data_IF_864819946032
#
_entry.id   IF_864819946032
#
_cell.length_a   1.000
_cell.length_b   1.000
_cell.length_c   1.000
_cell.angle_alpha   90.00
_cell.angle_beta   90.00
_cell.angle_gamma   90.00
#
_symmetry.space_group_name_H-M   'P 1'
#
loop_
_entity.id
_entity.type
_entity.pdbx_description
1 polymer ?
#
# COMPACT_ATOMS: atom_id res chain seq x y z
N UNK A 1 13.14 24.39 39.73
CA UNK A 1 13.73 24.48 38.34
C UNK A 1 15.06 23.28 37.74
N UNK A 2 14.49 22.58 37.14
CA UNK A 2 15.09 21.59 36.93
C UNK A 2 15.26 21.41 35.33
N UNK A 3 15.88 21.95 34.51
CA UNK A 3 15.94 22.10 33.39
C UNK A 3 17.01 20.66 32.67
N UNK A 4 16.11 19.89 32.05
CA UNK A 4 16.66 18.07 31.57
C UNK A 4 17.35 18.69 29.94
N UNK A 5 18.36 18.38 29.88
CA UNK A 5 18.93 18.65 28.91
C UNK A 5 18.77 17.36 27.67
N UNK A 6 18.68 17.71 26.66
CA UNK A 6 18.77 16.94 25.45
C UNK A 6 20.01 16.93 24.45
N UNK A 7 20.74 16.60 24.39
CA UNK A 7 22.38 16.69 23.78
C UNK A 7 22.22 15.84 22.64
N UNK A 8 21.56 16.65 21.22
CA UNK A 8 21.52 16.70 20.11
C UNK A 8 22.93 16.02 19.74
N UNK A 9 23.29 15.11 19.82
CA UNK A 9 24.80 14.43 18.91
C UNK A 9 24.83 14.29 17.23
N UNK A 10 25.85 15.22 17.04
CA UNK A 10 26.17 15.18 15.38
C UNK A 10 26.35 14.00 15.38
N UNK A 11 26.41 13.07 14.47
CA UNK A 11 27.29 12.24 13.90
C UNK A 11 26.60 12.09 11.79
N UNK A 12 28.08 13.18 11.73
CA UNK A 12 27.85 13.42 10.08
C UNK A 12 29.25 13.99 9.44
N UNK A 13 29.92 13.32 10.18
CA UNK A 13 32.09 13.79 9.86
C UNK A 13 32.23 12.27 9.97
N UNK A 14 33.37 12.04 8.76
CA UNK A 14 34.62 11.56 8.20
C UNK A 14 33.73 10.36 7.99
N UNK A 15 33.74 9.75 6.68
CA UNK A 15 34.62 9.02 6.20
C UNK A 15 34.65 9.57 4.35
N UNK A 16 35.42 10.06 3.49
CA UNK A 16 35.80 10.19 2.12
C UNK A 16 35.86 8.85 1.42
N UNK A 17 34.49 8.08 1.11
CA UNK A 17 34.48 7.19 -0.20
C UNK A 17 34.61 7.17 -1.50
N UNK A 18 35.57 7.43 -2.20
CA UNK A 18 36.04 7.15 -3.61
C UNK A 18 34.58 6.98 -4.67
N UNK A 19 34.10 7.43 -5.71
CA UNK A 19 33.39 7.75 -6.39
C UNK A 19 33.65 6.19 -7.76
N UNK A 20 33.47 5.23 -7.72
CA UNK A 20 33.77 4.45 -8.57
C UNK A 20 32.37 4.19 -9.70
N UNK A 21 32.46 5.23 -10.68
CA UNK A 21 31.40 5.22 -11.72
C UNK A 21 31.25 3.50 -12.66
N UNK A 22 30.21 3.05 -12.62
CA UNK A 22 29.55 2.41 -13.49
C UNK A 22 29.40 2.58 -14.52
N UNK A 23 30.10 1.97 -15.98
CA UNK A 23 29.97 2.53 -17.02
C UNK A 23 28.56 2.10 -17.61
N UNK A 24 28.37 2.03 -18.48
CA UNK A 24 26.64 1.87 -19.55
C UNK A 24 26.96 0.34 -20.47
N UNK A 25 26.51 -0.57 -20.66
CA UNK A 25 26.87 -1.69 -21.04
C UNK A 25 25.62 -1.63 -22.22
N UNK A 26 25.85 -2.49 -23.56
CA UNK A 26 25.07 -2.34 -24.63
C UNK A 26 23.62 -2.41 -24.76
N UNK A 27 22.86 -1.24 -25.63
CA UNK A 27 21.28 -1.53 -25.51
C UNK A 27 21.17 -2.66 -26.10
N UNK A 28 20.21 -3.79 -25.58
CA UNK A 28 19.29 -4.95 -26.07
C UNK A 28 18.33 -4.19 -25.68
N UNK A 29 17.24 -4.65 -26.24
CA UNK A 29 15.73 -5.16 -26.66
C UNK A 29 15.67 -4.29 -24.94
N UNK A 30 15.52 -3.57 -24.36
CA UNK A 30 14.92 -3.06 -23.03
C UNK A 30 13.27 -3.24 -23.37
N UNK A 31 12.82 -4.20 -22.51
CA UNK A 31 11.44 -4.45 -21.51
C UNK A 31 11.65 -3.55 -20.65
N UNK A 32 10.29 -2.43 -20.89
CA UNK A 32 10.73 -1.31 -19.39
C UNK A 32 11.12 -2.12 -18.35
N UNK A 33 12.39 -2.06 -17.86
CA UNK A 33 12.52 -2.90 -16.28
C UNK A 33 12.44 -1.61 -15.39
N UNK A 34 11.51 -2.24 -14.39
CA UNK A 34 11.06 -1.28 -13.91
C UNK A 34 12.50 -0.92 -12.60
N UNK A 35 12.13 -0.37 -11.89
CA UNK A 35 13.12 0.74 -11.51
C UNK A 35 13.50 -0.36 -10.22
N UNK A 36 12.54 -1.38 -9.50
CA UNK A 36 12.48 -2.27 -8.23
C UNK A 36 11.78 -2.78 -8.39
N UNK A 37 11.79 -3.84 -7.61
CA UNK A 37 10.61 -4.68 -7.47
C UNK A 37 9.20 -4.21 -6.79
N UNK A 38 9.48 -3.62 -6.02
CA UNK A 38 8.48 -2.45 -5.37
C UNK A 38 7.83 -1.71 -6.22
N UNK A 39 8.19 -1.47 -7.65
CA UNK A 39 7.58 -0.61 -8.56
C UNK A 39 6.49 -1.66 -9.64
N UNK A 40 6.58 -2.31 -9.59
CA UNK A 40 5.57 -3.66 -10.11
C UNK A 40 4.25 -3.03 -9.43
N UNK A 41 3.43 -2.66 -10.55
CA UNK A 41 1.84 -2.64 -10.74
C UNK A 41 1.35 -0.97 -10.19
N UNK A 42 2.44 0.13 -10.16
CA UNK A 42 2.92 1.68 -10.48
C UNK A 42 1.42 2.10 -11.64
N UNK A 43 0.77 3.16 -10.89
CA UNK A 43 0.29 3.51 -9.80
C UNK A 43 -0.13 2.94 -8.56
N UNK A 44 -1.28 2.08 -9.09
CA UNK A 44 -1.94 2.05 -7.61
C UNK A 44 -1.76 1.02 -7.06
N UNK A 45 -1.42 0.11 -7.73
CA UNK A 45 -0.73 -1.38 -6.93
C UNK A 45 0.59 -1.97 -6.61
N UNK A 46 1.91 -0.56 -7.14
CA UNK A 46 3.03 -0.85 -6.61
C UNK A 46 3.31 -0.52 -4.94
N UNK A 47 4.09 -0.67 -4.48
CA UNK A 47 4.56 -0.70 -3.38
C UNK A 47 4.79 1.04 -2.55
N UNK A 48 4.63 1.01 -1.26
CA UNK A 48 5.24 2.52 -0.77
C UNK A 48 6.42 2.70 -1.38
N UNK A 49 6.53 4.61 -1.64
CA UNK A 49 7.65 4.86 -2.26
C UNK A 49 8.49 4.82 -1.45
N UNK A 50 9.78 4.53 -2.13
CA UNK A 50 11.22 3.81 -1.52
C UNK A 50 11.73 5.74 -1.05
N UNK A 51 11.97 5.96 0.60
CA UNK A 51 12.12 7.14 1.22
C UNK A 51 14.00 7.16 0.35
N UNK A 52 14.63 6.00 0.19
CA UNK A 52 15.90 6.21 -0.01
C UNK A 52 16.44 6.89 -1.70
N UNK A 53 15.43 6.31 -2.05
CA UNK A 53 15.80 6.72 -3.89
C UNK A 53 15.49 8.15 -3.96
N UNK A 54 14.50 8.96 -3.10
CA UNK A 54 14.19 10.33 -3.31
C UNK A 54 15.79 10.64 -2.42
N UNK A 55 16.73 10.41 -1.92
CA UNK A 55 17.64 11.07 -1.43
C UNK A 55 18.76 10.61 -2.29
N UNK A 56 18.69 9.91 -3.25
CA UNK A 56 19.90 9.27 -4.11
C UNK A 56 20.86 8.33 -3.32
N UNK A 57 19.82 7.52 -2.18
CA UNK A 57 20.43 6.59 -1.09
C UNK A 57 20.58 5.17 -1.18
N UNK A 58 19.15 5.14 -2.23
CA UNK A 58 19.22 3.52 -1.89
C UNK A 58 20.34 2.52 -2.93
N UNK A 59 20.38 1.59 -2.18
CA UNK A 59 21.30 0.33 -2.78
C UNK A 59 21.25 -0.17 -3.03
N UNK A 60 19.66 -0.66 -3.01
CA UNK A 60 18.87 -2.14 -3.05
C UNK A 60 18.61 -2.17 -4.97
N UNK A 61 18.95 -1.01 -5.18
CA UNK A 61 18.56 -0.79 -7.02
C UNK A 61 17.56 -1.89 -6.78
N UNK A 62 17.54 -2.71 -8.31
CA UNK A 62 16.03 -4.01 -8.53
C UNK A 62 15.70 -4.34 -7.83
N UNK A 63 16.38 -4.93 -6.74
CA UNK A 63 16.07 -6.11 -5.71
C UNK A 63 15.23 -4.78 -4.91
N UNK A 64 14.96 -3.49 -4.63
CA UNK A 64 14.17 -3.02 -3.56
C UNK A 64 12.96 -3.24 -3.37
N UNK A 65 12.57 -3.74 -2.44
CA UNK A 65 10.85 -3.89 -2.65
C UNK A 65 9.88 -2.59 -2.33
N UNK A 66 10.80 -1.59 -2.23
CA UNK A 66 9.48 -0.03 -2.40
C UNK A 66 9.96 0.48 -3.77
N UNK A 67 8.57 1.09 -3.98
CA UNK A 67 8.63 2.00 -5.40
C UNK A 67 9.63 3.02 -5.49
N UNK A 68 10.14 2.71 -6.88
CA UNK A 68 10.97 3.80 -7.42
C UNK A 68 11.01 4.73 -7.93
N UNK A 69 9.38 4.58 -8.57
CA UNK A 69 8.59 5.79 -9.53
C UNK A 69 8.52 6.81 -8.72
N UNK A 70 8.44 7.97 -9.29
CA UNK A 70 7.77 9.51 -8.87
C UNK A 70 6.01 8.91 -8.53
N UNK A 71 6.15 9.62 -7.28
CA UNK A 71 4.77 9.51 -6.90
C UNK A 71 3.69 10.95 -6.67
N UNK A 72 3.29 11.59 -7.74
CA UNK A 72 2.96 12.82 -7.63
C UNK A 72 1.99 13.66 -6.82
N UNK A 73 1.34 12.14 -6.62
CA UNK A 73 -0.35 12.18 -5.97
C UNK A 73 0.38 12.36 -4.20
N UNK A 74 0.14 12.84 -3.40
CA UNK A 74 -0.11 12.89 -1.90
C UNK A 74 -1.44 11.91 -1.26
N UNK A 75 -0.75 10.76 -1.40
CA UNK A 75 -1.99 9.54 -1.06
C UNK A 75 -1.71 9.47 0.15
N UNK A 76 -3.42 9.35 -0.06
CA UNK A 76 -4.59 9.51 1.54
C UNK A 76 -3.53 8.97 2.02
N UNK A 77 -3.24 9.66 4.00
CA UNK A 77 -3.16 8.05 4.59
C UNK A 77 -4.38 8.70 5.79
N UNK A 78 -4.64 7.01 6.86
CA UNK A 78 -5.59 7.17 7.89
C UNK A 78 -4.72 8.11 8.69
N UNK A 79 -5.69 9.13 9.46
CA UNK A 79 -5.06 10.13 10.50
C UNK A 79 -5.45 8.53 11.97
N UNK A 80 -4.73 9.62 13.10
CA UNK A 80 -5.17 8.64 14.40
C UNK A 80 -6.17 8.12 14.47
N UNK A 81 -7.31 9.16 14.33
CA UNK A 81 -8.79 8.83 15.01
C UNK A 81 -9.32 7.65 14.04
N UNK A 82 -8.99 7.92 12.85
CA UNK A 82 -9.63 7.36 11.64
C UNK A 82 -9.00 5.76 11.51
N UNK A 83 -8.04 5.49 12.14
CA UNK A 83 -7.03 4.25 12.49
C UNK A 83 -7.56 3.20 13.77
N UNK A 84 -8.36 4.52 14.47
CA UNK A 84 -8.87 4.13 15.66
C UNK A 84 -10.18 3.39 15.35
N UNK A 85 -10.99 3.92 14.79
CA UNK A 85 -12.37 3.75 14.51
C UNK A 85 -11.86 1.89 13.52
N UNK A 86 -11.19 2.05 12.51
CA UNK A 86 -10.91 0.73 12.17
C UNK A 86 -10.98 -0.43 12.73
N UNK A 87 -9.92 -0.16 14.05
CA UNK A 87 -9.85 -1.08 15.01
C UNK A 87 -11.20 -0.95 15.80
N UNK A 88 -12.36 -0.39 15.72
CA UNK A 88 -14.04 -0.79 16.76
C UNK A 88 -14.41 -1.40 15.42
N UNK A 89 -14.12 -1.70 14.18
CA UNK A 89 -15.12 -2.60 13.41
C UNK A 89 -14.46 -3.58 13.46
N UNK A 90 -15.38 -4.95 13.35
CA UNK A 90 -15.41 -6.65 13.13
C UNK A 90 -14.80 -6.43 11.57
N UNK A 91 -14.46 -7.45 11.30
CA UNK A 91 -14.00 -8.12 10.29
C UNK A 91 -15.22 -8.19 9.02
N UNK A 92 -16.59 -8.99 9.99
CA UNK A 92 -17.77 -8.22 9.25
C UNK A 92 -18.22 -7.01 8.67
N UNK A 93 -17.81 -6.41 9.17
CA UNK A 93 -18.20 -4.49 9.12
C UNK A 93 -16.84 -3.78 8.01
N UNK A 94 -15.88 -3.98 8.05
CA UNK A 94 -15.23 -3.82 6.82
C UNK A 94 -14.88 -4.18 6.18
N UNK A 95 -15.10 -5.52 5.97
CA UNK A 95 -14.88 -6.06 4.74
C UNK A 95 -15.65 -5.52 3.38
N UNK A 96 -17.03 -5.46 3.59
CA UNK A 96 -17.88 -4.35 3.21
C UNK A 96 -17.68 -2.99 2.29
N UNK A 97 -17.04 -2.23 3.69
CA UNK A 97 -16.65 -1.07 3.20
C UNK A 97 -15.48 -1.10 2.40
N UNK A 98 -14.34 -1.89 2.44
CA UNK A 98 -13.25 -1.94 1.69
C UNK A 98 -13.82 -2.46 0.27
N UNK A 99 -14.89 -3.41 0.24
CA UNK A 99 -14.86 -4.33 -1.40
C UNK A 99 -15.47 -3.22 -2.21
N UNK A 100 -16.26 -2.38 -0.99
CA UNK A 100 -17.16 -1.33 -2.37
C UNK A 100 -15.52 -0.43 -3.05
N UNK A 101 -15.03 0.17 -2.10
CA UNK A 101 -13.86 1.16 -2.50
C UNK A 101 -13.12 0.51 -3.55
N UNK A 102 -12.76 -0.73 -3.24
CA UNK A 102 -12.07 -1.54 -4.03
C UNK A 102 -12.05 -1.69 -5.67
N UNK A 103 -13.54 -2.04 -5.59
CA UNK A 103 -14.18 -2.01 -6.76
C UNK A 103 -14.56 -0.81 -7.39
N UNK A 104 -14.45 0.40 -7.03
CA UNK A 104 -14.92 1.64 -7.65
C UNK A 104 -13.29 2.20 -8.35
N UNK A 105 -12.41 1.65 -6.76
CA UNK A 105 -11.01 1.95 -7.67
C UNK A 105 -10.82 0.95 -8.99
N UNK A 106 -10.75 0.16 -8.70
CA UNK A 106 -10.19 -1.10 -10.32
C UNK A 106 -11.15 -0.67 -11.55
N UNK A 107 -12.06 -0.55 -11.03
CA UNK A 107 -13.12 0.28 -12.07
C UNK A 107 -12.31 1.88 -12.92
N UNK A 108 -12.48 2.82 -11.61
CA UNK A 108 -11.94 4.03 -12.12
C UNK A 108 -9.99 3.53 -12.97
N UNK A 109 -9.36 2.68 -12.71
CA UNK A 109 -8.42 2.82 -13.21
C UNK A 109 -8.17 1.66 -13.95
N UNK A 110 -9.30 1.34 -14.02
CA UNK A 110 -9.37 0.42 -15.54
C UNK A 110 -8.80 -1.42 -14.95
N UNK A 111 -8.26 -1.58 -14.28
CA UNK A 111 -8.10 -3.03 -13.95
C UNK A 111 -9.24 -3.78 -13.15
N UNK A 112 -10.72 -3.61 -12.98
CA UNK A 112 -11.54 -4.19 -12.85
C UNK A 112 -11.46 -5.96 -12.86
N UNK A 113 -11.23 -6.52 -14.01
CA UNK A 113 -11.14 -7.60 -14.70
C UNK A 113 -10.12 -8.47 -13.83
N UNK A 114 -8.78 -7.68 -13.97
CA UNK A 114 -7.36 -8.14 -13.41
C UNK A 114 -7.87 -8.29 -11.36
N UNK A 115 -8.63 -7.72 -11.07
CA UNK A 115 -8.73 -7.35 -9.73
C UNK A 115 -9.80 -8.51 -9.19
N UNK A 116 -10.64 -9.11 -10.05
CA UNK A 116 -11.62 -9.98 -10.22
C UNK A 116 -11.59 -11.14 -9.08
N UNK A 117 -10.26 -11.87 -9.48
CA UNK A 117 -10.35 -13.07 -8.57
C UNK A 117 -9.41 -12.57 -7.20
N UNK A 118 -8.96 -11.21 -6.86
CA UNK A 118 -8.46 -11.55 -5.89
C UNK A 118 -9.87 -10.27 -4.86
N UNK A 119 -10.65 -9.99 -5.41
CA UNK A 119 -12.21 -9.43 -5.19
C UNK A 119 -12.96 -10.41 -4.43
N UNK A 120 -13.11 -11.43 -5.51
CA UNK A 120 -13.73 -12.46 -4.92
C UNK A 120 -13.60 -13.59 -3.67
N UNK A 121 -11.87 -13.60 -3.66
CA UNK A 121 -11.32 -14.25 -2.33
C UNK A 121 -11.60 -13.41 -1.08
N UNK A 122 -12.08 -11.82 -1.29
CA UNK A 122 -12.55 -11.37 -0.60
C UNK A 122 -13.95 -11.38 -0.17
N UNK A 123 -14.25 -11.37 -0.88
CA UNK A 123 -16.31 -11.65 -1.17
C UNK A 123 -16.47 -12.99 -0.35
N UNK A 124 -15.41 -14.10 -0.77
CA UNK A 124 -15.63 -15.41 -0.39
C UNK A 124 -15.37 -15.18 1.44
N UNK A 125 -14.62 -14.89 1.58
CA UNK A 125 -14.24 -14.51 3.40
C UNK A 125 -15.33 -14.21 4.21
N UNK A 126 -15.97 -12.74 3.43
CA UNK A 126 -16.85 -12.14 3.74
C UNK A 126 -18.17 -12.89 4.34
N UNK A 127 -18.72 -14.37 2.89
CA UNK A 127 -20.00 -14.70 3.30
C UNK A 127 -19.33 -16.35 4.14
N UNK A 128 -18.33 -16.29 4.69
CA UNK A 128 -18.01 -17.52 5.89
C UNK A 128 -18.00 -16.72 7.35
N UNK A 129 -17.68 -15.63 7.13
CA UNK A 129 -17.72 -14.69 8.33
C UNK A 129 -19.31 -14.51 9.36
N UNK A 130 -19.32 -14.72 10.79
CA UNK A 130 -20.70 -14.49 11.43
C UNK A 130 -21.49 -12.81 10.96
N UNK A 131 -22.45 -13.03 10.71
CA UNK A 131 -23.25 -11.86 10.27
C UNK A 131 -23.50 -10.71 11.64
N UNK A 132 -22.60 -9.51 10.93
CA UNK A 132 -22.43 -8.42 11.84
C UNK A 132 -23.56 -7.44 12.52
N UNK A 133 -23.64 -6.95 13.63
CA UNK A 133 -24.71 -5.74 13.30
C UNK A 133 -24.00 -4.72 12.86
N UNK A 134 -24.99 -3.42 12.08
CA UNK A 134 -24.30 -2.97 10.60
C UNK A 134 -23.54 -1.74 10.83
N UNK A 135 -22.48 -1.38 10.47
CA UNK A 135 -21.43 -0.44 10.92
C UNK A 135 -21.68 0.60 12.01
N UNK A 136 -23.21 1.62 11.32
CA UNK A 136 -23.79 2.14 12.06
C UNK A 136 -23.92 1.66 13.41
N UNK A 137 -24.03 0.81 13.49
CA UNK A 137 -24.38 0.28 15.45
C UNK A 137 -23.20 0.56 16.16
N UNK A 138 -22.10 0.87 15.46
CA UNK A 138 -20.99 0.73 16.34
C UNK A 138 -20.03 2.21 16.28
N UNK A 139 -20.40 2.52 15.20
CA UNK A 139 -19.51 3.79 14.76
C UNK A 139 -20.51 4.95 14.56
N UNK A 140 -20.49 6.07 15.17
CA UNK A 140 -21.49 7.18 14.81
C UNK A 140 -21.64 7.78 13.30
N UNK A 141 -22.85 7.70 12.57
CA UNK A 141 -22.43 7.86 11.20
C UNK A 141 -21.98 9.37 10.85
N UNK A 142 -21.48 10.04 11.29
CA UNK A 142 -19.94 10.93 10.76
C UNK A 142 -19.12 10.78 11.10
N UNK A 143 -18.37 9.36 11.94
CA UNK A 143 -17.27 8.84 11.76
C UNK A 143 -17.44 8.33 10.33
N UNK A 144 -18.10 7.30 10.66
CA UNK A 144 -18.53 6.68 9.00
C UNK A 144 -18.02 7.56 7.84
N UNK A 145 -18.89 8.42 7.55
CA UNK A 145 -18.52 9.25 6.59
C UNK A 145 -17.03 9.54 6.46
N UNK A 146 -16.62 9.82 7.49
CA UNK A 146 -15.22 10.59 7.50
C UNK A 146 -14.34 9.58 6.89
N UNK A 147 -14.40 8.33 7.46
CA UNK A 147 -13.72 7.02 6.82
C UNK A 147 -13.69 7.06 5.53
N UNK A 148 -15.22 6.85 5.02
CA UNK A 148 -15.41 6.59 3.48
C UNK A 148 -14.66 7.50 3.16
N UNK A 149 -15.05 8.98 3.00
CA UNK A 149 -14.27 9.89 2.65
C UNK A 149 -12.59 9.56 2.43
N UNK A 150 -12.07 8.75 3.08
CA UNK A 150 -10.51 8.89 3.33
C UNK A 150 -10.04 7.30 2.36
N UNK A 151 -10.76 6.85 2.76
CA UNK A 151 -10.70 5.26 2.21
C UNK A 151 -10.91 5.53 0.48
N UNK A 152 -12.13 6.92 0.09
CA UNK A 152 -12.38 6.79 -1.61
C UNK A 152 -10.74 7.48 -2.05
N UNK A 153 -9.65 7.99 -1.24
CA UNK A 153 -8.69 8.89 -2.06
C UNK A 153 -7.75 7.91 -1.80
N UNK A 154 -7.70 6.59 -1.13
CA UNK A 154 -6.62 5.53 -1.04
C UNK A 154 -6.46 4.81 -2.16
N UNK A 155 -5.27 4.34 -2.81
CA UNK A 155 -4.79 3.41 -3.39
C UNK A 155 -5.55 2.31 -3.47
N UNK A 156 -5.79 1.09 -4.33
CA UNK A 156 -6.15 -0.23 -4.60
C UNK A 156 -5.52 -1.18 -3.05
N UNK A 157 -3.96 -0.51 -4.04
CA UNK A 157 -2.91 -1.04 -2.88
C UNK A 157 -2.81 -1.07 -1.47
N UNK A 158 -3.51 0.29 -0.71
CA UNK A 158 -3.63 0.68 0.49
C UNK A 158 -4.61 0.30 1.09
N UNK A 159 -6.01 0.03 0.27
CA UNK A 159 -7.17 -0.30 0.73
C UNK A 159 -6.91 -1.79 1.00
N UNK A 160 -6.39 -2.66 0.02
CA UNK A 160 -6.10 -4.25 0.41
C UNK A 160 -5.20 -4.28 1.72
N UNK A 161 -4.32 -3.70 1.83
CA UNK A 161 -3.49 -3.54 3.22
C UNK A 161 -4.36 -3.72 4.51
N UNK A 162 -5.50 -3.03 4.21
CA UNK A 162 -6.60 -3.31 5.46
C UNK A 162 -7.51 -3.92 5.93
N UNK A 163 -7.37 -4.20 4.64
CA UNK A 163 -8.07 -6.07 5.10
C UNK A 163 -7.60 -6.81 5.33
N UNK A 164 -7.95 -7.49 6.62
CA UNK A 164 -7.27 -8.64 7.65
C UNK A 164 -7.37 -9.82 6.85
N UNK A 165 -6.10 -10.34 7.68
CA UNK A 165 -5.60 -11.15 6.67
C UNK A 165 -5.58 -13.01 7.58
N UNK A 166 -5.93 -13.90 7.30
CA UNK A 166 -5.87 -15.11 7.92
C UNK A 166 -4.87 -15.54 7.30
N UNK A 167 -4.08 -16.59 8.48
CA UNK A 167 -3.05 -17.42 8.27
C UNK A 167 -3.17 -18.21 6.39
N UNK A 168 -4.43 -18.99 6.42
CA UNK A 168 -4.27 -20.03 5.31
C UNK A 168 -4.70 -18.90 4.18
N UNK A 169 -5.45 -17.99 4.28
CA UNK A 169 -5.43 -16.76 3.18
C UNK A 169 -5.04 -15.77 2.62
N UNK A 170 -3.55 -15.67 3.63
CA UNK A 170 -2.40 -14.78 3.14
C UNK A 170 -1.57 -15.23 2.33
N UNK A 171 -2.08 -16.99 2.20
CA UNK A 171 -0.97 -17.26 0.85
C UNK A 171 -1.38 -16.72 -0.52
N UNK A 172 -2.92 -17.42 -0.74
CA UNK A 172 -3.65 -17.24 -1.48
C UNK A 172 -3.86 -15.45 -2.04
N UNK A 173 -3.82 -14.66 -1.40
CA UNK A 173 -3.94 -13.49 -1.16
C UNK A 173 -2.80 -13.04 -1.77
N UNK A 174 -1.97 -13.07 -1.27
CA UNK A 174 -0.47 -12.58 -1.44
C UNK A 174 -0.31 -13.50 -3.28
N UNK A 175 -0.91 -14.61 -3.13
CA UNK A 175 -0.42 -15.12 -4.71
C UNK A 175 -1.22 -14.38 -5.97
N UNK A 176 -2.45 -14.03 -5.65
CA UNK A 176 -3.72 -12.75 -6.25
C UNK A 176 -2.88 -11.56 -6.76
N UNK A 177 -2.11 -10.85 -5.41
CA UNK A 177 -1.60 -9.54 -5.29
C UNK A 177 -0.54 -9.71 -6.27
N UNK A 178 0.37 -10.50 -6.07
CA UNK A 178 1.71 -11.01 -7.19
C UNK A 178 0.98 -10.88 -8.84
N UNK A 179 0.39 -11.68 -9.20
CA UNK A 179 -0.62 -11.75 -10.63
C UNK A 179 -1.05 -10.46 -10.92
N UNK A 180 -2.42 -9.82 -10.10
CA UNK A 180 -2.73 -8.83 -10.80
C UNK A 180 -1.55 -7.81 -10.61
N UNK A 181 -0.48 -7.58 -10.01
CA UNK A 181 0.77 -6.39 -10.21
C UNK A 181 1.18 -6.96 -11.69
N UNK A 182 1.75 -8.30 -12.06
CA UNK A 182 2.07 -8.48 -13.30
C UNK A 182 1.38 -8.27 -14.16
N UNK A 183 -0.35 -8.55 -14.02
CA UNK A 183 -0.84 -8.10 -15.57
C UNK A 183 -1.54 -6.58 -15.78
N UNK A 184 -0.57 -5.46 -14.46
CA UNK A 184 -0.81 -4.08 -14.91
C UNK A 184 0.07 -3.80 -15.48
N UNK A 185 1.06 -4.04 -16.01
CA UNK A 185 2.22 -3.56 -17.07
C UNK A 185 1.99 -4.30 -18.54
#
# INVERSE_FOLDING_TARGET
MTSCGRQWRSRWERAPWSAQKAAPGPAGAVSPTLPSNGSLGHPDLCRSACVFVVGGTCLNGQSCTYCHLPHDEKRAKLDKRQRGWLKELSESQLLPILLDHMEARAEDKGFARQAMGLLQLLQRRLRVLPPAARPETVLAPKKLRNLDRALSRMTFFQLLRLAPQDDQQGHAIAQAIYELRRAAI
#
